data_IF_226852206810
#
_entry.id   IF_226852206810
#
_cell.length_a   1.000
_cell.length_b   1.000
_cell.length_c   1.000
_cell.angle_alpha   90.00
_cell.angle_beta   90.00
_cell.angle_gamma   90.00
#
_symmetry.space_group_name_H-M   'P 1'
#
loop_
_entity.id
_entity.type
_entity.pdbx_description
1 polymer ?
#
# COMPACT_ATOMS: atom_id res chain seq x y z
N UNK A 1 -2.67 -21.82 4.44
CA UNK A 1 -1.85 -20.67 3.83
C UNK A 1 -1.23 -21.61 2.37
N UNK A 2 -2.09 -21.17 1.32
CA UNK A 2 -0.98 -22.10 0.01
C UNK A 2 0.21 -21.11 -0.22
N UNK A 3 1.33 -21.56 -1.25
CA UNK A 3 2.51 -20.66 -1.47
C UNK A 3 1.90 -19.51 -2.20
N UNK A 4 1.43 -19.56 -3.36
CA UNK A 4 0.48 -18.52 -3.85
C UNK A 4 -0.24 -17.23 -2.86
N UNK A 5 -1.02 -18.00 -1.93
CA UNK A 5 -1.84 -17.02 -1.06
C UNK A 5 -0.61 -16.18 -0.60
N UNK A 6 0.41 -16.87 0.06
CA UNK A 6 1.65 -16.32 0.74
C UNK A 6 2.66 -14.75 -0.09
N UNK A 7 2.64 -15.52 -1.10
CA UNK A 7 3.01 -14.31 -2.32
C UNK A 7 2.40 -13.13 -2.06
N UNK A 8 1.19 -13.65 -2.63
CA UNK A 8 -0.06 -11.92 -2.78
C UNK A 8 -0.06 -11.60 -1.38
N UNK A 9 0.26 -12.02 -0.12
CA UNK A 9 -0.12 -11.43 0.89
C UNK A 9 1.40 -10.53 1.03
N UNK A 10 2.53 -11.03 0.37
CA UNK A 10 3.76 -10.14 1.33
C UNK A 10 3.63 -9.04 -0.14
N UNK A 11 2.97 -9.45 -1.43
CA UNK A 11 2.63 -8.21 -2.57
C UNK A 11 1.81 -6.83 -1.69
N UNK A 12 0.61 -7.05 -1.28
CA UNK A 12 -0.17 -6.66 -0.47
C UNK A 12 0.70 -5.78 0.68
N UNK A 13 1.50 -6.60 1.50
CA UNK A 13 2.08 -5.71 2.47
C UNK A 13 3.39 -4.43 2.05
N UNK A 14 3.80 -5.02 0.89
CA UNK A 14 4.40 -4.11 0.43
C UNK A 14 4.47 -3.07 -0.32
N UNK A 15 2.79 -3.41 -1.67
CA UNK A 15 2.12 -2.33 -1.74
C UNK A 15 1.71 -1.42 -0.74
N UNK A 16 1.01 -1.67 0.45
CA UNK A 16 0.85 -0.91 1.42
C UNK A 16 1.94 0.55 1.91
N UNK A 17 2.82 -0.35 2.59
CA UNK A 17 3.67 0.56 2.37
C UNK A 17 4.49 1.69 1.47
N UNK A 18 4.53 1.08 0.44
CA UNK A 18 4.55 2.34 -0.75
C UNK A 18 3.70 3.26 -0.79
N UNK A 19 2.57 2.91 -1.03
CA UNK A 19 1.21 3.79 -1.12
C UNK A 19 1.39 4.69 -0.01
N UNK A 20 1.78 4.43 1.28
CA UNK A 20 1.90 5.47 2.84
C UNK A 20 3.23 6.16 2.58
N UNK A 21 4.22 5.50 2.45
CA UNK A 21 5.92 6.14 2.56
C UNK A 21 6.22 6.66 1.32
N UNK A 22 5.79 6.77 0.53
CA UNK A 22 6.29 7.54 -0.82
C UNK A 22 5.41 8.43 -1.46
N UNK A 23 5.46 9.09 -2.70
CA UNK A 23 4.79 9.83 -3.41
C UNK A 23 4.67 8.83 -5.02
N UNK A 24 5.36 7.57 -5.12
CA UNK A 24 5.63 6.84 -6.59
C UNK A 24 3.77 7.04 -6.95
N UNK A 25 4.03 7.23 -8.20
CA UNK A 25 2.69 6.36 -8.93
C UNK A 25 2.02 5.51 -8.87
N UNK A 26 0.97 5.17 -9.00
CA UNK A 26 0.30 3.50 -9.00
C UNK A 26 0.54 2.52 -9.38
N UNK A 27 1.34 3.28 -11.24
CA UNK A 27 1.39 2.28 -12.28
C UNK A 27 3.36 1.79 -11.28
N UNK A 28 4.00 2.57 -10.99
CA UNK A 28 5.37 2.01 -10.31
C UNK A 28 5.20 1.34 -9.20
N UNK A 29 4.84 1.70 -8.24
CA UNK A 29 3.73 0.72 -7.40
C UNK A 29 3.25 -0.83 -7.57
N UNK A 30 2.66 -0.71 -8.90
CA UNK A 30 2.36 -2.01 -9.12
C UNK A 30 3.36 -3.36 -9.61
N UNK A 31 4.24 -2.67 -10.40
CA UNK A 31 5.29 -2.87 -11.47
C UNK A 31 6.40 -3.56 -10.00
N UNK A 32 6.77 -2.61 -9.38
CA UNK A 32 7.67 -3.08 -8.14
C UNK A 32 7.05 -4.38 -7.25
N UNK A 33 5.48 -4.41 -7.19
CA UNK A 33 4.97 -5.75 -6.48
C UNK A 33 5.25 -6.60 -7.23
N UNK A 34 5.23 -6.43 -8.42
CA UNK A 34 5.27 -8.00 -9.15
C UNK A 34 3.63 -7.76 -10.31
N UNK A 35 3.02 -6.87 -10.56
CA UNK A 35 2.11 -6.97 -11.44
C UNK A 35 1.71 -5.80 -12.38
N UNK A 36 1.88 -6.62 -13.70
CA UNK A 36 2.28 -5.44 -15.25
C UNK A 36 1.02 -4.57 -15.59
N UNK A 37 -0.28 -4.95 -14.73
CA UNK A 37 -1.21 -4.28 -15.20
C UNK A 37 -2.16 -3.78 -13.69
N UNK A 38 -1.45 -2.52 -14.11
CA UNK A 38 -1.90 -1.25 -12.90
C UNK A 38 -3.76 -1.54 -12.24
N UNK A 39 -4.44 -2.06 -13.35
CA UNK A 39 -5.85 -2.14 -13.06
C UNK A 39 -6.66 -3.44 -12.20
N UNK A 40 -5.65 -4.61 -12.78
CA UNK A 40 -6.02 -5.74 -12.30
C UNK A 40 -5.48 -5.61 -10.31
N UNK A 41 -3.89 -4.89 -10.21
CA UNK A 41 -3.59 -4.84 -9.12
C UNK A 41 -4.52 -3.73 -8.08
N UNK A 42 -4.80 -2.85 -8.37
CA UNK A 42 -5.98 -1.88 -7.67
C UNK A 42 -6.97 -2.73 -7.81
N UNK A 43 -7.74 -3.63 -8.53
CA UNK A 43 -8.84 -4.61 -8.11
C UNK A 43 -8.44 -5.64 -7.18
N UNK A 44 -7.44 -5.77 -7.13
CA UNK A 44 -6.72 -7.61 -6.58
C UNK A 44 -6.55 -6.45 -5.38
N UNK A 45 -5.87 -5.23 -4.94
CA UNK A 45 -5.67 -4.78 -3.82
C UNK A 45 -7.10 -4.46 -3.12
N UNK A 46 -7.91 -3.44 -3.64
CA UNK A 46 -9.36 -3.66 -3.14
C UNK A 46 -9.95 -4.79 -2.22
N UNK A 47 -9.97 -5.95 -3.02
CA UNK A 47 -10.36 -7.20 -3.06
C UNK A 47 -9.54 -7.81 -1.47
N UNK A 48 -8.44 -7.19 -1.35
CA UNK A 48 -7.65 -8.01 -0.32
C UNK A 48 -7.28 -6.81 0.85
N UNK A 49 -7.46 -5.54 0.76
CA UNK A 49 -7.66 -4.53 1.81
C UNK A 49 -8.95 -3.90 2.34
N UNK A 50 -10.04 -4.36 1.29
CA UNK A 50 -11.25 -3.23 1.30
C UNK A 50 -11.38 -1.68 0.84
N UNK A 51 -10.47 -1.35 0.31
CA UNK A 51 -10.32 -0.38 -0.20
C UNK A 51 -9.41 0.29 -1.34
N UNK A 52 -9.50 1.34 -2.29
CA UNK A 52 -8.77 1.28 -3.41
C UNK A 52 -7.20 1.47 -3.06
N UNK A 53 -6.25 1.46 -3.71
CA UNK A 53 -4.77 2.22 -3.60
C UNK A 53 -4.89 3.44 -3.13
N UNK A 54 -5.60 4.26 -3.73
CA UNK A 54 -5.81 5.80 -3.96
C UNK A 54 -6.12 6.31 -2.15
N UNK A 55 -7.54 5.55 -2.13
CA UNK A 55 -7.89 5.67 -0.88
C UNK A 55 -7.07 5.35 0.43
N UNK A 56 -6.62 4.42 -0.10
CA UNK A 56 -5.56 3.62 1.15
C UNK A 56 -4.30 4.77 1.38
N UNK A 57 -3.72 5.38 0.01
CA UNK A 57 -2.93 6.06 0.55
C UNK A 57 -3.62 7.71 0.99
N UNK A 58 -4.73 8.11 0.58
CA UNK A 58 -5.23 9.43 1.06
C UNK A 58 -5.31 9.17 2.67
N UNK A 59 -5.80 7.80 3.14
CA UNK A 59 -6.41 7.55 4.63
C UNK A 59 -5.14 7.50 5.10
N UNK A 60 -4.09 6.97 5.09
CA UNK A 60 -2.99 6.68 5.49
C UNK A 60 -1.47 7.18 5.58
N UNK A 61 -1.44 8.14 4.55
CA UNK A 61 -0.31 9.18 4.39
C UNK A 61 -0.12 10.53 5.31
N UNK A 62 -1.52 10.71 5.43
CA UNK A 62 -1.34 11.75 6.11
C UNK A 62 -0.55 11.65 8.23
N UNK A 63 -0.59 10.03 8.41
CA UNK A 63 -0.77 9.58 9.63
C UNK A 63 1.04 10.08 10.56
N UNK A 64 1.87 10.24 9.41
CA UNK A 64 3.03 10.73 10.00
C UNK A 64 3.33 12.04 10.70
N UNK A 65 2.84 13.14 10.35
CA UNK A 65 2.50 14.60 10.58
C UNK A 65 2.22 14.52 12.19
N UNK A 66 0.86 13.55 12.69
CA UNK A 66 0.44 13.53 13.78
C UNK A 66 1.29 12.72 14.96
N UNK A 67 1.98 11.93 14.46
CA UNK A 67 2.75 10.81 15.26
C UNK A 67 4.04 11.75 15.76
N UNK A 68 4.82 12.55 14.81
CA UNK A 68 5.69 13.41 14.82
C UNK A 68 5.57 14.06 16.05
N UNK A 69 4.47 14.69 16.18
CA UNK A 69 3.73 15.94 16.96
C UNK A 69 3.65 15.29 18.25
N UNK A 70 3.90 14.10 18.50
CA UNK A 70 3.40 13.13 19.88
C UNK A 70 4.95 12.97 20.74
N UNK A 71 5.49 12.95 20.16
CA UNK A 71 6.84 12.72 20.59
C UNK A 71 6.81 14.27 21.83
N UNK A 72 6.62 14.72 23.14
CA UNK A 72 6.90 15.47 24.09
C UNK A 72 8.25 15.67 24.27
N UNK A 73 9.10 16.04 24.19
CA UNK A 73 10.59 16.44 24.30
C UNK A 73 10.59 16.07 25.99
N UNK A 74 11.51 14.61 25.89
CA UNK A 74 11.98 14.44 27.46
C UNK A 74 13.32 13.70 26.26
#
# INVERSE_FOLDING_TARGET
>A
ISPINYVIQRRMTEAKFALTNTESPLAEISWRVGYENVDHFAKLFMRHVGCSPNDYRKQFKNSLVEQAYLLPNT
#
